data_IF_821911693646
#
_entry.id   IF_821911693646
#
_cell.length_a   1.000
_cell.length_b   1.000
_cell.length_c   1.000
_cell.angle_alpha   90.00
_cell.angle_beta   90.00
_cell.angle_gamma   90.00
#
_symmetry.space_group_name_H-M   'P 1'
#
loop_
_entity.id
_entity.type
_entity.pdbx_description
1 polymer ?
#
# COMPACT_ATOMS: atom_id res chain seq x y z
N UNK A 1 -0.23 18.92 -39.10
CA UNK A 1 0.90 17.87 -38.74
C UNK A 1 0.28 16.81 -37.94
N UNK A 2 0.67 15.30 -38.03
CA UNK A 2 0.36 14.61 -37.28
C UNK A 2 1.67 14.55 -36.21
N UNK A 3 1.55 14.77 -34.97
CA UNK A 3 2.62 14.37 -34.13
C UNK A 3 2.53 13.19 -33.86
N UNK A 4 4.24 12.00 -34.51
CA UNK A 4 4.42 10.92 -34.47
C UNK A 4 4.85 11.07 -33.07
N UNK A 5 4.06 9.97 -31.73
CA UNK A 5 4.53 10.23 -30.41
C UNK A 5 5.62 9.29 -29.76
N UNK A 6 6.60 9.14 -29.75
CA UNK A 6 7.65 8.45 -29.41
C UNK A 6 7.64 7.37 -28.99
N UNK A 7 7.87 6.02 -29.30
CA UNK A 7 7.60 4.80 -28.34
C UNK A 7 8.23 4.51 -27.51
N UNK A 8 7.92 4.43 -26.20
CA UNK A 8 8.63 4.28 -25.05
C UNK A 8 8.42 2.60 -24.49
N UNK A 9 9.45 2.49 -24.57
CA UNK A 9 9.64 0.74 -23.99
C UNK A 9 9.77 1.00 -22.87
N UNK A 10 9.13 -0.52 -22.25
CA UNK A 10 9.00 -0.40 -21.00
C UNK A 10 7.83 -0.45 -19.97
N UNK A 11 6.84 0.71 -20.66
CA UNK A 11 5.80 1.25 -20.03
C UNK A 11 4.45 -0.28 -19.67
N UNK A 12 4.92 -1.53 -19.95
CA UNK A 12 4.02 -2.38 -20.25
C UNK A 12 4.47 -3.42 -18.76
N UNK A 13 5.53 -3.06 -18.20
CA UNK A 13 5.71 -3.15 -16.74
C UNK A 13 5.81 -2.80 -15.44
N UNK A 14 5.16 -1.52 -15.75
CA UNK A 14 4.90 -0.61 -14.33
C UNK A 14 3.84 -1.09 -14.11
N UNK A 15 3.92 -2.12 -12.94
CA UNK A 15 2.89 -2.47 -12.16
C UNK A 15 2.20 -1.06 -12.04
N UNK A 16 0.65 -1.37 -11.24
CA UNK A 16 0.19 -0.28 -10.41
C UNK A 16 -0.63 -0.42 -9.01
N UNK A 17 -0.52 -0.15 -8.13
CA UNK A 17 -1.05 0.01 -7.16
C UNK A 17 -2.83 -0.12 -6.88
N UNK A 18 -3.24 -1.50 -6.47
CA UNK A 18 -4.49 -1.90 -6.55
C UNK A 18 -5.44 -0.85 -5.35
N UNK A 19 -4.67 0.20 -4.81
CA UNK A 19 -5.39 0.96 -3.47
C UNK A 19 -5.53 2.14 -4.83
N UNK A 20 -4.51 2.60 -4.74
CA UNK A 20 -4.67 3.89 -5.50
C UNK A 20 -3.99 4.29 -6.83
N UNK A 21 -4.14 3.08 -7.43
CA UNK A 21 -3.39 3.95 -8.95
C UNK A 21 -2.44 4.11 -9.12
N UNK A 22 -1.33 4.45 -8.03
CA UNK A 22 0.54 5.05 -8.26
C UNK A 22 1.35 3.97 -8.66
N UNK A 23 2.07 4.50 -9.09
CA UNK A 23 3.19 3.18 -9.28
C UNK A 23 3.50 1.97 -8.01
N UNK A 24 3.55 0.65 -8.72
CA UNK A 24 3.93 -0.10 -7.20
C UNK A 24 5.31 -0.32 -6.80
N UNK A 25 5.74 0.12 -6.05
CA UNK A 25 7.34 -0.10 -5.11
C UNK A 25 7.72 -1.08 -4.60
N UNK A 26 6.86 -1.23 -4.10
CA UNK A 26 6.92 -2.58 -2.91
C UNK A 26 5.90 -3.94 -2.73
N UNK A 27 6.65 -4.82 -2.24
CA UNK A 27 5.14 -5.69 -2.15
C UNK A 27 4.63 -6.01 -0.93
N UNK A 28 3.47 -6.31 -0.67
CA UNK A 28 3.10 -6.70 0.81
C UNK A 28 2.97 -7.89 1.40
N UNK A 29 2.70 -8.31 2.70
CA UNK A 29 2.55 -9.31 3.31
C UNK A 29 2.15 -10.57 2.14
N UNK A 30 0.80 -10.32 1.72
CA UNK A 30 -0.07 -11.11 0.83
C UNK A 30 0.62 -11.49 -0.30
N UNK A 31 2.25 -10.55 -0.76
CA UNK A 31 2.96 -10.57 -1.84
C UNK A 31 1.91 -9.45 -3.27
N UNK A 32 0.96 -8.70 -3.01
CA UNK A 32 0.70 -7.78 -3.27
C UNK A 32 1.89 -6.35 -4.07
N UNK A 33 1.72 -6.31 -5.16
CA UNK A 33 2.41 -5.29 -5.19
C UNK A 33 1.44 -3.87 -5.01
N UNK A 34 2.37 -3.12 -4.02
CA UNK A 34 1.61 -1.39 -3.43
C UNK A 34 2.35 -0.36 -3.66
N UNK A 35 2.08 0.34 -3.36
CA UNK A 35 2.72 1.93 -3.29
C UNK A 35 3.05 1.46 -1.35
N UNK A 36 4.10 2.53 -1.36
CA UNK A 36 4.56 2.68 -0.01
C UNK A 36 3.68 3.17 1.40
N UNK A 37 2.65 3.72 0.54
CA UNK A 37 1.79 4.03 2.11
C UNK A 37 0.52 2.87 2.27
N UNK A 38 0.48 2.04 1.15
CA UNK A 38 -0.16 0.68 0.85
C UNK A 38 0.27 -0.79 1.45
N UNK A 39 1.61 -0.52 2.33
CA UNK A 39 2.29 -1.38 2.17
C UNK A 39 1.55 -2.42 3.45
N UNK A 40 1.09 -1.72 4.55
CA UNK A 40 0.55 -2.58 5.77
C UNK A 40 -0.81 -2.41 5.75
N UNK A 41 -1.47 -2.44 4.10
CA UNK A 41 -3.04 -2.56 4.17
C UNK A 41 -3.35 -3.84 3.52
N UNK A 42 -3.79 -4.94 4.31
CA UNK A 42 -4.70 -6.43 3.85
C UNK A 42 -5.68 -6.12 2.96
N UNK A 43 -5.88 -6.88 1.65
CA UNK A 43 -7.09 -6.99 0.94
C UNK A 43 -8.07 -8.14 1.72
N UNK A 44 -9.22 -7.16 1.55
CA UNK A 44 -10.68 -7.76 2.79
C UNK A 44 -10.77 -9.24 1.86
N UNK A 45 -11.07 -10.25 2.51
CA UNK A 45 -11.74 -11.53 2.02
C UNK A 45 -12.69 -11.59 0.70
N UNK A 46 -12.94 -11.75 -0.24
CA UNK A 46 -13.57 -12.12 -1.47
C UNK A 46 -14.63 -13.12 -1.30
N UNK A 47 -15.86 -13.59 -1.45
CA UNK A 47 -16.43 -14.95 -1.91
C UNK A 47 -16.44 -15.17 -3.32
N UNK A 48 -15.93 -16.39 -4.00
CA UNK A 48 -16.51 -16.54 -5.50
C UNK A 48 -17.93 -16.31 -5.54
N UNK A 49 -18.15 -15.93 -7.08
CA UNK A 49 -20.02 -16.72 -7.35
C UNK A 49 -20.24 -17.65 -6.98
N UNK A 50 -19.58 -19.36 -6.48
CA UNK A 50 -19.88 -20.46 -6.17
C UNK A 50 -20.33 -20.11 -4.72
N UNK A 51 -19.74 -19.51 -4.07
CA UNK A 51 -20.10 -18.68 -2.40
C UNK A 51 -19.06 -19.37 -1.44
N UNK A 52 -17.71 -20.36 -1.82
CA UNK A 52 -16.97 -20.07 -1.51
C UNK A 52 -15.64 -19.41 -1.51
N UNK A 53 -15.01 -19.58 -0.35
CA UNK A 53 -13.58 -18.27 0.03
C UNK A 53 -12.58 -18.10 -1.35
N UNK A 54 -12.18 -17.27 -1.34
CA UNK A 54 -11.36 -17.37 -2.71
C UNK A 54 -9.73 -16.77 -1.50
N UNK A 55 -9.08 -17.52 -1.86
CA UNK A 55 -7.18 -17.62 -1.67
C UNK A 55 -6.70 -16.85 -2.01
N UNK A 56 -6.17 -16.28 -1.77
CA UNK A 56 -5.12 -14.94 -2.76
C UNK A 56 -3.40 -15.96 -2.32
N UNK A 57 -3.06 -15.93 -4.12
CA UNK A 57 -1.86 -16.70 -4.19
C UNK A 57 -0.89 -16.02 -4.95
N UNK A 58 0.17 -15.93 -4.79
CA UNK A 58 0.93 -15.63 -5.82
C UNK A 58 1.86 -16.60 -6.55
N UNK A 59 2.15 -15.81 -8.04
CA UNK A 59 2.47 -16.69 -8.77
C UNK A 59 3.36 -15.96 -9.87
N UNK A 60 3.96 -16.66 -11.01
CA UNK A 60 5.16 -15.78 -11.77
C UNK A 60 4.83 -14.76 -12.44
N UNK A 61 3.08 -14.97 -12.68
CA UNK A 61 3.03 -13.57 -13.44
C UNK A 61 2.21 -12.41 -12.19
N UNK A 62 2.32 -12.48 -11.18
CA UNK A 62 1.86 -11.95 -10.31
C UNK A 62 0.64 -12.17 -9.18
N UNK A 63 -0.19 -11.94 -8.83
CA UNK A 63 -0.98 -12.23 -7.62
C UNK A 63 -2.55 -13.06 -8.43
N UNK A 64 -2.88 -13.90 -7.96
CA UNK A 64 -4.15 -15.01 -8.48
C UNK A 64 -4.84 -15.37 -7.10
N UNK A 65 -6.63 -15.37 -7.40
CA UNK A 65 -7.17 -16.38 -6.59
C UNK A 65 -6.99 -17.55 -7.02
N UNK A 66 -7.56 -18.11 -5.95
CA UNK A 66 -7.54 -19.61 -5.96
C UNK A 66 -9.22 -20.04 -5.19
N UNK A 67 -10.17 -20.73 -6.00
CA UNK A 67 -11.63 -21.11 -5.41
C UNK A 67 -11.32 -22.33 -5.64
N UNK A 68 -11.71 -23.50 -4.36
CA UNK A 68 -11.67 -24.75 -3.79
C UNK A 68 -12.64 -25.19 -4.91
N UNK A 69 -13.86 -24.56 -5.40
CA UNK A 69 -14.80 -24.91 -6.30
C UNK A 69 -14.16 -24.63 -8.34
N UNK A 70 -14.05 -23.45 -7.70
CA UNK A 70 -13.80 -23.24 -9.35
C UNK A 70 -12.47 -23.00 -10.16
N UNK A 71 -11.51 -23.27 -9.26
CA UNK A 71 -10.40 -23.33 -9.53
C UNK A 71 -9.62 -22.05 -9.57
N UNK A 72 -9.06 -21.42 -10.43
CA UNK A 72 -7.84 -20.46 -10.34
C UNK A 72 -8.55 -19.53 -11.20
N UNK A 73 -8.72 -17.83 -10.53
CA UNK A 73 -9.04 -16.92 -10.80
C UNK A 73 -8.12 -15.74 -11.49
N UNK A 74 -8.38 -15.31 -12.48
CA UNK A 74 -7.21 -13.76 -12.46
C UNK A 74 -7.99 -12.61 -11.76
N UNK A 75 -6.77 -12.00 -11.01
CA UNK A 75 -6.70 -11.10 -9.89
C UNK A 75 -8.44 -10.13 -10.63
N UNK A 76 -8.08 -9.39 -11.59
CA UNK A 76 -8.57 -8.49 -12.57
C UNK A 76 -10.43 -9.23 -12.29
N UNK A 77 -10.22 -10.01 -12.33
CA UNK A 77 -11.82 -10.97 -12.50
C UNK A 77 -12.46 -11.04 -10.82
N UNK A 78 -11.47 -11.31 -10.10
CA UNK A 78 -12.00 -11.53 -8.82
C UNK A 78 -12.56 -10.30 -7.69
N UNK A 79 -11.32 -8.90 -8.55
CA UNK A 79 -12.12 -7.33 -8.32
C UNK A 79 -13.21 -7.07 -8.71
N UNK A 80 -13.40 -7.80 -10.17
CA UNK A 80 -14.58 -7.15 -10.69
C UNK A 80 -16.19 -8.20 -9.68
N UNK A 81 -15.45 -9.10 -9.44
CA UNK A 81 -16.36 -10.05 -8.54
C UNK A 81 -16.98 -9.07 -7.08
N UNK A 82 -15.65 -8.36 -6.21
CA UNK A 82 -16.17 -8.01 -5.57
C UNK A 82 -16.93 -6.62 -5.79
N UNK A 83 -16.97 -6.08 -6.70
CA UNK A 83 -17.75 -4.80 -7.20
C UNK A 83 -19.15 -5.07 -7.21
N UNK A 84 -19.13 -6.58 -8.23
CA UNK A 84 -20.62 -7.00 -8.12
C UNK A 84 -21.47 -7.45 -6.68
N UNK A 85 -20.57 -8.12 -5.79
CA UNK A 85 -21.15 -8.69 -4.66
C UNK A 85 -21.08 -7.58 -3.41
N UNK A 86 -20.53 -6.56 -3.45
CA UNK A 86 -20.29 -5.72 -2.43
C UNK A 86 -21.36 -4.58 -2.15
N UNK A 87 -22.34 -5.23 -2.42
CA UNK A 87 -23.42 -3.98 -2.26
C UNK A 87 -24.88 -5.25 -1.27
N UNK A 88 -24.30 -6.01 -0.75
CA UNK A 88 -25.22 -7.32 -0.11
C UNK A 88 -24.84 -7.64 1.83
N UNK A 89 -23.71 -7.35 1.94
CA UNK A 89 -23.71 -7.48 3.45
C UNK A 89 -22.76 -6.42 4.52
N UNK A 90 -23.56 -6.12 5.14
CA UNK A 90 -22.94 -4.92 6.33
C UNK A 90 -22.12 -5.77 7.10
N UNK A 91 -21.91 -4.99 8.15
CA UNK A 91 -21.29 -3.83 8.62
C UNK A 91 -20.04 -3.62 8.93
N UNK A 92 -19.62 -1.96 8.58
CA UNK A 92 -18.22 -1.67 8.74
C UNK A 92 -17.73 -1.83 9.88
N UNK A 93 -16.59 -2.47 10.14
CA UNK A 93 -16.44 -2.47 11.98
C UNK A 93 -16.01 -0.98 12.55
N UNK A 94 -16.86 -0.82 13.46
CA UNK A 94 -17.00 0.02 14.27
C UNK A 94 -15.41 0.11 15.14
N UNK A 95 -14.58 0.82 14.59
CA UNK A 95 -13.19 1.18 14.89
C UNK A 95 -13.82 2.07 16.64
N UNK A 96 -13.53 1.20 17.32
CA UNK A 96 -13.77 2.45 18.89
C UNK A 96 -12.52 3.09 19.23
N UNK A 97 -12.80 4.29 19.41
CA UNK A 97 -11.54 5.53 19.03
C UNK A 97 -10.51 4.98 20.38
N UNK A 98 -9.24 4.27 19.73
CA UNK A 98 -8.12 4.01 20.78
C UNK A 98 -8.20 6.06 21.31
N UNK A 99 -8.43 5.75 22.62
CA UNK A 99 -7.63 6.47 23.80
C UNK A 99 -6.08 6.64 23.79
N UNK A 100 -5.64 7.45 22.69
CA UNK A 100 -4.51 7.95 22.46
C UNK A 100 -4.30 8.57 23.70
N UNK A 101 -3.21 7.64 24.47
CA UNK A 101 -2.59 8.41 25.74
C UNK A 101 -1.57 8.90 25.24
N UNK A 102 -1.24 10.52 25.64
CA UNK A 102 -0.13 10.91 25.14
C UNK A 102 1.06 10.22 25.68
N UNK A 103 1.61 9.42 24.99
CA UNK A 103 3.31 9.53 25.59
C UNK A 103 4.10 10.73 25.16
N UNK A 104 4.30 11.45 26.17
CA UNK A 104 5.23 12.89 25.83
C UNK A 104 6.45 12.63 25.66
N UNK A 105 6.64 12.50 23.96
CA UNK A 105 8.54 11.97 24.10
C UNK A 105 9.18 13.20 24.80
N UNK A 106 10.52 12.70 24.98
CA UNK A 106 11.28 13.06 25.54
C UNK A 106 11.72 14.15 24.87
N UNK A 107 11.77 15.45 24.80
CA UNK A 107 12.23 16.65 24.23
C UNK A 107 13.83 16.27 23.66
N UNK A 108 14.20 15.86 22.26
CA UNK A 108 15.85 15.63 22.18
C UNK A 108 15.97 17.27 22.16
N UNK A 109 17.27 17.31 23.15
CA UNK A 109 17.86 18.85 23.03
C UNK A 109 18.50 18.65 21.85
N UNK A 110 18.47 19.45 20.94
CA UNK A 110 18.99 20.11 19.97
C UNK A 110 20.71 20.51 20.30
N UNK A 111 21.52 19.98 20.18
CA UNK A 111 22.98 20.31 20.41
C UNK A 111 23.51 21.09 19.56
N UNK A 112 23.07 22.90 19.96
CA UNK A 112 23.51 23.73 19.79
C UNK A 112 25.30 24.27 19.85
N UNK A 113 25.35 23.68 18.25
CA UNK A 113 26.42 24.66 17.94
C UNK A 113 27.17 25.44 18.42
N UNK A 114 28.68 25.58 19.44
CA UNK A 114 28.88 26.61 20.05
C UNK A 114 30.03 27.52 18.61
N UNK A 115 29.29 28.36 18.60
CA UNK A 115 30.21 29.22 17.28
C UNK A 115 31.03 30.07 17.79
N UNK A 116 32.18 29.85 18.31
CA UNK A 116 33.13 30.72 19.10
C UNK A 116 33.47 31.86 18.04
N UNK A 117 33.57 33.29 18.42
CA UNK A 117 33.70 34.20 17.10
C UNK A 117 34.94 35.22 17.90
N UNK A 118 35.45 35.92 17.18
CA UNK A 118 36.78 36.61 17.47
C UNK A 118 36.69 37.66 18.70
N UNK A 119 35.31 38.11 18.53
CA UNK A 119 34.56 38.79 20.12
C UNK A 119 34.17 38.62 21.10
N UNK A 120 34.22 37.02 21.25
CA UNK A 120 34.31 36.62 22.36
C UNK A 120 35.09 36.76 23.48
N UNK A 121 34.78 37.42 24.56
CA UNK A 121 35.46 37.80 25.56
C UNK A 121 35.96 36.84 26.62
N UNK A 122 35.47 35.71 26.35
CA UNK A 122 36.30 34.75 27.11
C UNK A 122 36.55 34.16 26.68
N UNK A 123 37.04 33.98 25.41
CA UNK A 123 38.07 32.67 24.50
C UNK A 123 39.39 33.18 25.15
N UNK A 124 40.06 34.34 25.49
CA UNK A 124 41.33 34.96 26.15
C UNK A 124 42.15 34.88 27.19
N UNK A 125 40.31 34.64 28.21
CA UNK A 125 41.41 34.71 30.01
C UNK A 125 41.99 33.42 29.79
#
# INVERSE_FOLDING_TARGET
MRFKAKKSYGNYKISKCPFCDRQATQTNQQGLEVCHQHTNQSMEEIKCVCGSWLEQRVGKFGAYFNCVKCGNMNYKKAMDIKEMTGHKSSPKPVIKPISVQEVSRPRVQERKELTITSNDAEFFD
#
